data_IF_801205930198
#
_entry.id   IF_801205930198
#
_cell.length_a   1.000
_cell.length_b   1.000
_cell.length_c   1.000
_cell.angle_alpha   90.00
_cell.angle_beta   90.00
_cell.angle_gamma   90.00
#
_symmetry.space_group_name_H-M   'P 1'
#
loop_
_entity.id
_entity.type
_entity.pdbx_description
1 polymer ?
#
# COMPACT_ATOMS: atom_id res chain seq x y z
N UNK A 1 13.28 -21.97 7.29
CA UNK A 1 13.72 -20.96 6.55
C UNK A 1 12.20 -19.81 6.36
N UNK A 2 12.55 -18.70 7.30
CA UNK A 2 11.12 -17.47 7.55
C UNK A 2 11.26 -16.87 5.82
N UNK A 3 10.17 -17.00 4.99
CA UNK A 3 10.33 -16.81 3.85
C UNK A 3 10.28 -14.72 4.18
N UNK A 4 11.40 -14.16 3.82
CA UNK A 4 11.69 -12.59 4.34
C UNK A 4 10.81 -11.90 3.27
N UNK A 5 9.83 -11.60 3.83
CA UNK A 5 9.12 -10.83 3.25
C UNK A 5 9.54 -9.17 2.83
N UNK A 6 9.76 -9.22 1.73
CA UNK A 6 11.13 -8.34 1.56
C UNK A 6 9.77 -7.25 -0.01
N UNK A 7 9.94 -6.40 -0.09
CA UNK A 7 9.95 -5.54 -1.84
C UNK A 7 9.48 -6.38 -2.97
N UNK A 8 10.13 -7.56 -2.78
CA UNK A 8 10.30 -8.62 -4.19
C UNK A 8 9.25 -9.48 -4.45
N UNK A 9 8.93 -9.99 -2.73
CA UNK A 9 7.19 -10.75 -2.76
C UNK A 9 6.15 -10.35 -3.20
N UNK A 10 6.25 -8.08 -2.69
CA UNK A 10 5.28 -7.68 -2.82
C UNK A 10 4.95 -7.61 -4.66
N UNK A 11 5.74 -7.40 -4.88
CA UNK A 11 6.26 -6.79 -6.71
C UNK A 11 5.79 -8.31 -7.33
N UNK A 12 5.98 -9.58 -6.90
CA UNK A 12 5.99 -11.15 -7.68
C UNK A 12 4.07 -11.17 -6.96
N UNK A 13 3.33 -10.40 -6.14
CA UNK A 13 1.89 -10.99 -5.52
C UNK A 13 1.24 -9.39 -5.67
N UNK A 14 1.50 -8.75 -6.66
CA UNK A 14 0.57 -7.37 -7.10
C UNK A 14 0.38 -8.11 -8.68
N UNK A 15 -1.03 -7.93 -8.39
CA UNK A 15 -1.21 -8.59 -10.36
C UNK A 15 -2.39 -7.46 -10.81
N UNK A 16 -2.50 -7.05 -11.65
CA UNK A 16 -4.00 -6.69 -12.66
C UNK A 16 -5.25 -7.38 -11.94
N UNK A 17 -6.28 -6.52 -11.62
CA UNK A 17 -7.72 -7.31 -11.29
C UNK A 17 -7.68 -7.62 -9.84
N UNK A 18 -6.70 -7.29 -8.88
CA UNK A 18 -6.49 -7.89 -7.56
C UNK A 18 -7.01 -6.83 -6.76
N UNK A 19 -8.48 -7.14 -6.09
CA UNK A 19 -9.18 -6.20 -5.09
C UNK A 19 -8.42 -6.01 -3.74
N UNK A 20 -8.55 -5.61 -2.92
CA UNK A 20 -8.23 -5.19 -1.65
C UNK A 20 -8.81 -4.21 -1.03
N UNK A 21 -8.74 -4.19 0.58
CA UNK A 21 -9.73 -3.55 1.52
C UNK A 21 -9.22 -2.17 1.68
N UNK A 22 -9.99 -1.24 1.88
CA UNK A 22 -9.28 0.46 2.09
C UNK A 22 -10.71 0.16 3.53
N UNK A 23 -10.06 1.36 4.51
CA UNK A 23 -11.31 1.39 5.27
C UNK A 23 -12.24 2.02 4.93
N UNK A 24 -12.89 2.55 3.99
CA UNK A 24 -13.91 2.88 3.17
C UNK A 24 -14.48 2.21 2.17
N UNK A 25 -13.94 1.32 1.77
CA UNK A 25 -14.18 0.08 0.68
C UNK A 25 -13.13 -0.19 -0.14
N UNK A 26 -13.96 -1.18 -1.07
CA UNK A 26 -12.84 -2.17 -1.74
C UNK A 26 -11.75 -0.99 -2.80
N UNK A 27 -10.96 -1.68 -3.48
CA UNK A 27 -9.94 -0.92 -4.61
C UNK A 27 -9.59 -2.10 -5.77
N UNK A 28 -9.33 -1.90 -6.70
CA UNK A 28 -9.08 -2.82 -7.51
C UNK A 28 -7.69 -2.41 -8.09
N UNK A 29 -6.80 -3.65 -8.54
CA UNK A 29 -5.42 -2.86 -9.25
C UNK A 29 -5.70 -3.04 -10.51
N UNK A 30 -5.80 -2.08 -11.79
CA UNK A 30 -5.77 -2.07 -12.93
C UNK A 30 -4.54 -2.20 -13.85
N UNK A 31 -3.51 -1.47 -13.55
CA UNK A 31 -1.89 -2.22 -14.00
C UNK A 31 -1.17 -1.88 -13.21
N UNK A 32 -0.34 -3.10 -13.85
CA UNK A 32 1.15 -3.14 -12.61
C UNK A 32 2.24 -2.66 -14.04
N UNK A 33 3.27 -2.10 -13.05
CA UNK A 33 4.25 -1.40 -14.08
C UNK A 33 5.74 -1.63 -13.51
N UNK A 34 6.63 -1.95 -13.79
CA UNK A 34 7.78 -1.77 -12.86
C UNK A 34 8.27 -1.02 -11.53
N UNK A 35 8.05 0.23 -11.73
CA UNK A 35 7.89 1.61 -10.67
C UNK A 35 6.97 1.56 -9.73
N UNK A 36 5.86 0.64 -9.83
CA UNK A 36 4.40 0.72 -9.11
C UNK A 36 3.11 0.13 -9.79
N UNK A 37 2.45 0.65 -9.34
CA UNK A 37 0.72 0.02 -9.31
C UNK A 37 0.03 1.37 -9.49
N UNK A 38 -1.58 1.17 -10.34
CA UNK A 38 -2.28 1.62 -10.71
C UNK A 38 -3.71 1.16 -10.04
N UNK A 39 -4.65 2.05 -9.61
CA UNK A 39 -6.17 1.41 -8.27
C UNK A 39 -6.81 2.20 -9.29
N UNK A 40 -7.79 1.71 -8.83
CA UNK A 40 -9.27 2.58 -9.23
C UNK A 40 -9.70 2.82 -8.07
N UNK A 41 -10.24 4.26 -7.74
CA UNK A 41 -10.80 5.34 -6.89
C UNK A 41 -12.38 5.36 -7.15
N UNK A 42 -13.21 4.91 -6.47
CA UNK A 42 -14.85 4.71 -6.31
C UNK A 42 -15.62 4.39 -7.82
N UNK A 43 -16.32 4.64 -8.07
CA UNK A 43 -17.06 3.96 -9.24
C UNK A 43 -16.93 4.72 -10.61
N UNK A 44 -16.43 6.00 -10.67
CA UNK A 44 -16.01 7.14 -11.91
C UNK A 44 -14.88 7.08 -11.79
N UNK A 45 -14.46 6.02 -13.17
CA UNK A 45 -13.16 5.96 -13.44
C UNK A 45 -11.98 6.40 -13.17
N UNK A 46 -11.66 7.42 -11.87
CA UNK A 46 -10.33 7.69 -11.40
C UNK A 46 -10.00 6.92 -10.99
N UNK A 47 -8.51 7.08 -11.05
CA UNK A 47 -7.72 6.16 -11.01
C UNK A 47 -5.95 6.75 -10.88
N UNK A 48 -5.55 6.17 -9.70
CA UNK A 48 -4.16 6.94 -8.96
C UNK A 48 -2.78 6.12 -8.83
N UNK A 49 -1.81 6.06 -9.21
CA UNK A 49 -0.26 4.92 -8.83
C UNK A 49 -0.03 5.27 -7.87
N UNK A 50 0.66 3.97 -7.02
CA UNK A 50 0.99 3.72 -5.98
C UNK A 50 2.89 3.56 -6.52
N UNK A 51 3.65 4.14 -5.69
CA UNK A 51 5.10 3.57 -6.55
C UNK A 51 5.87 2.30 -5.19
N UNK A 52 6.78 1.46 -6.37
CA UNK A 52 6.85 0.51 -5.52
C UNK A 52 7.84 1.04 -4.15
N UNK A 53 8.57 2.19 -4.29
CA UNK A 53 9.57 3.20 -3.55
C UNK A 53 9.11 3.50 -2.38
N UNK A 54 7.29 3.73 -2.51
CA UNK A 54 6.27 3.80 -1.43
C UNK A 54 6.16 2.45 -0.49
N UNK A 55 5.84 1.78 -1.17
CA UNK A 55 5.67 0.59 -0.92
C UNK A 55 6.66 -0.47 -0.13
N UNK A 56 8.07 -0.28 -0.63
CA UNK A 56 9.45 -0.55 0.33
C UNK A 56 9.26 0.50 1.73
N UNK A 57 9.27 1.97 0.83
CA UNK A 57 9.73 2.33 2.64
C UNK A 57 8.55 1.55 3.59
N UNK A 58 7.40 1.68 3.40
CA UNK A 58 5.87 1.07 3.84
C UNK A 58 6.84 -0.19 4.92
N UNK A 59 7.16 -0.81 3.74
CA UNK A 59 7.57 -2.47 4.82
C UNK A 59 8.84 -2.30 5.27
N UNK A 60 9.37 -1.69 5.39
CA UNK A 60 11.00 -1.04 6.17
C UNK A 60 10.26 -0.24 7.19
N UNK A 61 9.51 0.27 7.61
CA UNK A 61 9.00 1.04 8.54
C UNK A 61 8.25 -0.10 9.16
N UNK A 62 7.38 -0.84 8.56
CA UNK A 62 6.74 -1.86 9.31
C UNK A 62 7.67 -2.74 10.27
N UNK A 63 9.16 -3.15 9.36
CA UNK A 63 10.22 -3.92 10.21
C UNK A 63 10.62 -2.93 11.62
N UNK A 64 10.72 -2.07 11.29
CA UNK A 64 11.55 -1.14 12.52
C UNK A 64 10.90 -0.67 13.73
N UNK A 65 9.02 -0.05 13.26
CA UNK A 65 8.72 0.49 13.85
C UNK A 65 7.13 -0.36 14.00
N UNK A 66 7.17 -1.27 13.56
CA UNK A 66 5.89 -1.92 13.63
C UNK A 66 4.91 -1.88 13.37
N UNK A 67 4.47 -0.62 12.61
CA UNK A 67 3.41 0.04 11.83
C UNK A 67 3.86 1.30 10.88
N UNK A 68 2.99 1.43 10.14
CA UNK A 68 2.99 3.03 9.13
C UNK A 68 1.33 3.75 9.80
N UNK A 69 1.69 4.84 9.82
CA UNK A 69 0.53 5.43 9.98
C UNK A 69 0.37 6.65 8.78
N UNK A 70 -0.90 7.50 9.03
CA UNK A 70 -0.95 8.70 8.16
C UNK A 70 0.05 9.79 8.39
N UNK A 71 0.25 9.87 9.51
CA UNK A 71 1.44 11.16 9.95
C UNK A 71 2.95 10.50 9.59
N UNK A 72 3.30 9.37 9.55
CA UNK A 72 4.89 8.85 8.79
C UNK A 72 4.33 9.23 7.90
N UNK A 73 3.69 8.50 6.87
CA UNK A 73 3.36 8.78 5.57
C UNK A 73 3.28 9.76 4.77
N UNK A 74 2.83 10.79 5.51
CA UNK A 74 2.75 12.49 5.26
C UNK A 74 4.23 13.39 5.21
N UNK A 75 4.64 12.55 6.20
CA UNK A 75 6.09 13.34 6.57
C UNK A 75 7.30 12.46 5.47
N UNK A 76 7.19 11.29 5.17
CA UNK A 76 8.00 10.93 4.71
C UNK A 76 7.72 11.19 2.88
N UNK A 77 6.58 11.32 2.37
CA UNK A 77 6.25 11.07 1.12
C UNK A 77 5.84 12.37 1.05
N UNK A 78 5.51 13.93 1.71
CA UNK A 78 4.95 14.97 1.28
C UNK A 78 4.25 15.28 0.43
N UNK A 79 4.96 15.60 -1.09
CA UNK A 79 4.71 15.99 -2.07
C UNK A 79 3.76 14.90 -2.58
N UNK A 80 3.88 13.39 -2.11
CA UNK A 80 3.03 12.67 -2.56
C UNK A 80 1.66 12.32 -2.05
N UNK A 81 2.00 12.81 -0.37
CA UNK A 81 0.80 12.98 0.05
C UNK A 81 -0.61 13.91 -0.12
N UNK A 82 0.42 15.35 -0.45
CA UNK A 82 -0.17 16.02 -1.28
C UNK A 82 -1.11 15.94 -2.34
N UNK A 83 -0.37 15.16 -3.35
CA UNK A 83 -1.08 14.66 -4.22
C UNK A 83 -1.95 13.89 -4.31
N UNK A 84 -1.71 12.93 -3.89
CA UNK A 84 -2.34 11.40 -4.01
C UNK A 84 -2.35 10.57 -2.14
N UNK A 85 -3.39 11.28 -1.28
CA UNK A 85 -3.42 11.60 -0.46
C UNK A 85 -3.89 10.08 0.14
N UNK A 86 -4.47 9.35 -1.26
CA UNK A 86 -5.15 8.26 -0.73
C UNK A 86 -4.40 6.78 -1.31
N UNK A 87 -3.02 7.16 -1.03
CA UNK A 87 -2.38 6.10 -1.45
C UNK A 87 -1.87 5.34 -0.38
N UNK A 88 -1.56 5.89 1.04
CA UNK A 88 -1.68 5.71 2.39
C UNK A 88 -2.23 4.39 2.63
N UNK A 89 -3.31 4.54 2.51
CA UNK A 89 -4.38 3.56 2.47
C UNK A 89 -4.78 2.64 1.56
N UNK A 90 -4.20 2.62 0.70
CA UNK A 90 -4.16 1.78 -0.77
C UNK A 90 -2.42 1.00 -0.48
N UNK A 91 -1.35 1.65 -0.14
CA UNK A 91 -1.03 0.70 0.38
C UNK A 91 -0.85 -0.18 1.33
N UNK A 92 -1.47 0.37 2.77
CA UNK A 92 -1.95 -0.32 3.67
C UNK A 92 -2.82 -1.50 3.28
N UNK A 93 -3.83 -1.46 2.22
CA UNK A 93 -4.60 -2.33 2.23
C UNK A 93 -4.12 -3.37 1.53
N UNK A 94 -3.13 -3.18 0.14
CA UNK A 94 -2.24 -4.26 -0.10
C UNK A 94 -1.76 -5.19 0.73
N UNK A 95 -1.33 -4.21 1.35
CA UNK A 95 -0.42 -4.57 2.65
C UNK A 95 -1.42 -5.92 3.54
N UNK A 96 -2.06 -5.13 3.64
CA UNK A 96 -3.29 -6.24 4.45
C UNK A 96 -3.35 -7.48 3.83
N UNK A 97 -4.56 -6.97 2.14
CA UNK A 97 -4.41 -8.48 1.50
C UNK A 97 -3.27 -9.30 1.22
N UNK A 98 -2.56 -9.12 1.64
CA UNK A 98 -1.27 -9.88 1.37
C UNK A 98 -0.84 -10.71 2.52
N UNK A 99 -1.37 -10.35 3.64
CA UNK A 99 -1.18 -11.22 4.74
C UNK A 99 0.17 -10.50 5.81
N UNK A 100 0.48 -9.69 5.41
CA UNK A 100 1.84 -8.47 6.19
C UNK A 100 1.14 -7.79 7.12
N UNK A 101 0.23 -6.93 7.50
CA UNK A 101 -0.38 -6.26 8.13
C UNK A 101 -1.99 -6.37 8.67
N UNK A 102 -2.35 -5.76 9.82
CA UNK A 102 -3.44 -5.50 9.81
C UNK A 102 -3.65 -4.13 10.23
N UNK A 103 -5.10 -3.72 9.96
CA UNK A 103 -5.81 -2.45 10.36
C UNK A 103 -6.18 -1.89 11.59
N UNK A 104 -5.71 -1.14 12.22
CA UNK A 104 -6.19 -0.35 13.82
C UNK A 104 -5.67 0.39 14.09
N UNK A 105 -6.94 0.94 14.55
CA UNK A 105 -6.67 2.05 15.12
C UNK A 105 -6.19 3.48 14.32
N UNK A 106 -6.27 3.63 13.22
CA UNK A 106 -5.76 4.78 12.42
C UNK A 106 -4.21 4.27 11.70
N UNK A 107 -3.80 2.49 12.05
CA UNK A 107 -2.33 2.42 11.58
C UNK A 107 -2.78 0.71 10.97
N UNK A 108 -1.76 0.87 10.02
CA UNK A 108 -1.57 -0.88 9.34
C UNK A 108 -0.33 -1.20 10.62
N UNK A 109 -0.24 -2.43 11.28
CA UNK A 109 0.77 -2.92 12.27
C UNK A 109 1.10 -4.54 11.65
N UNK A 110 2.22 -4.54 11.90
CA UNK A 110 2.67 -5.84 10.96
C UNK A 110 2.43 -6.81 11.79
N UNK A 111 1.81 -7.67 10.90
CA UNK A 111 1.67 -9.43 11.92
C UNK A 111 3.06 -10.42 12.45
#
# INVERSE_FOLDING_TARGET
>A
MKNEINIEFFKNNIYSGMNFKKIRGVSSIISVTDDGFTYRIGKKGNYKKVLYTEVEYAIRECELNGSINRSWYNKKFSKRAASNPCNFTSIGGVLQELGYVLYNKNKYIKL
#
